data_IF_777641995004
#
_entry.id   IF_777641995004
#
_cell.length_a   1.000
_cell.length_b   1.000
_cell.length_c   1.000
_cell.angle_alpha   90.00
_cell.angle_beta   90.00
_cell.angle_gamma   90.00
#
_symmetry.space_group_name_H-M   'P 1'
#
loop_
_entity.id
_entity.type
_entity.pdbx_description
1 polymer ?
#
# COMPACT_ATOMS: atom_id res chain seq x y z
N UNK A 1 4.89 19.68 16.34
CA UNK A 1 3.55 18.24 17.34
C UNK A 1 2.46 18.76 16.67
N UNK A 2 1.90 20.24 16.61
CA UNK A 2 0.22 20.72 16.30
C UNK A 2 0.60 20.02 14.38
N UNK A 3 1.58 20.67 13.42
CA UNK A 3 1.80 19.98 12.20
C UNK A 3 1.11 18.37 11.99
N UNK A 4 1.68 17.46 12.73
CA UNK A 4 0.80 16.29 13.14
C UNK A 4 -0.57 15.88 13.58
N UNK A 5 -0.79 16.66 14.22
CA UNK A 5 -2.06 16.59 14.88
C UNK A 5 -3.12 17.21 13.49
N UNK A 6 -2.86 18.08 12.64
CA UNK A 6 -3.46 18.64 11.67
C UNK A 6 -3.85 17.67 10.70
N UNK A 7 -2.53 16.85 10.25
CA UNK A 7 -2.24 16.03 9.44
C UNK A 7 -2.82 14.75 9.87
N UNK A 8 -3.37 14.08 10.80
CA UNK A 8 -3.74 13.21 11.56
C UNK A 8 -5.24 13.22 11.09
N UNK A 9 -5.90 14.72 11.41
CA UNK A 9 -7.54 15.02 11.42
C UNK A 9 -8.22 15.06 9.66
N UNK A 10 -6.71 15.56 9.24
CA UNK A 10 -6.94 15.69 7.81
C UNK A 10 -7.04 14.42 6.91
N UNK A 11 -6.05 13.11 7.60
CA UNK A 11 -5.93 11.89 6.67
C UNK A 11 -7.67 11.01 7.71
N UNK A 12 -7.89 11.54 8.90
CA UNK A 12 -9.52 10.71 9.84
C UNK A 12 -10.68 11.63 8.39
N UNK A 13 -10.44 12.61 8.11
CA UNK A 13 -11.44 13.04 7.37
C UNK A 13 -11.16 12.64 6.22
N UNK A 14 -10.59 12.26 4.91
CA UNK A 14 -10.27 12.07 3.78
C UNK A 14 -10.72 10.25 4.06
N UNK A 15 -10.20 9.74 4.96
CA UNK A 15 -10.69 8.25 5.12
C UNK A 15 -12.07 7.80 5.75
N UNK A 16 -13.29 8.94 6.57
CA UNK A 16 -14.24 9.05 6.85
C UNK A 16 -15.57 8.09 5.92
N UNK A 17 -15.29 8.40 4.89
CA UNK A 17 -16.03 7.51 4.06
C UNK A 17 -15.63 6.43 3.03
N UNK A 18 -14.74 6.47 3.42
CA UNK A 18 -14.26 5.04 2.69
C UNK A 18 -14.53 3.87 3.37
N UNK A 19 -15.27 2.56 2.73
CA UNK A 19 -15.23 1.47 3.29
C UNK A 19 -14.17 0.87 3.00
N UNK A 20 -13.41 0.03 4.09
CA UNK A 20 -11.99 -0.55 4.16
C UNK A 20 -11.99 -1.85 4.88
N UNK A 21 -12.17 -2.71 3.68
CA UNK A 21 -12.01 -4.14 3.42
C UNK A 21 -10.47 -4.79 4.50
N UNK A 22 -9.66 -5.22 5.17
CA UNK A 22 -8.36 -5.75 5.07
C UNK A 22 -8.59 -7.20 5.50
N UNK A 23 -7.65 -8.27 4.96
CA UNK A 23 -7.59 -9.59 5.14
C UNK A 23 -5.46 -9.73 5.17
N UNK A 24 -5.21 -9.89 6.12
CA UNK A 24 -3.75 -9.66 6.62
C UNK A 24 -3.40 -10.71 7.39
N UNK A 25 -2.48 -11.74 6.76
CA UNK A 25 -2.18 -13.03 6.87
C UNK A 25 -0.33 -13.15 7.14
N UNK A 26 0.24 -12.44 7.70
CA UNK A 26 1.91 -12.51 8.13
C UNK A 26 2.58 -12.98 9.39
N UNK A 27 3.52 -13.70 9.40
CA UNK A 27 3.83 -13.69 10.62
C UNK A 27 3.98 -12.50 11.52
N UNK A 28 4.70 -12.87 12.65
CA UNK A 28 4.36 -11.97 13.94
C UNK A 28 6.26 -10.86 13.40
N UNK A 29 6.87 -11.60 13.05
CA UNK A 29 8.28 -11.07 12.69
C UNK A 29 8.49 -11.61 11.27
N UNK A 30 9.17 -10.65 10.66
CA UNK A 30 10.00 -10.27 9.39
C UNK A 30 11.11 -9.52 9.08
N UNK A 31 12.14 -10.21 8.45
CA UNK A 31 13.18 -9.73 8.16
C UNK A 31 13.41 -8.15 7.33
N UNK A 32 12.02 -7.36 7.50
CA UNK A 32 12.25 -6.61 6.45
C UNK A 32 12.16 -4.83 7.44
N UNK A 33 12.57 -3.88 7.39
CA UNK A 33 12.58 -2.89 8.40
C UNK A 33 11.19 -2.16 8.63
N UNK A 34 11.14 -1.52 10.15
CA UNK A 34 9.71 -1.24 10.40
C UNK A 34 9.90 0.39 9.55
N UNK A 35 10.88 1.07 9.52
CA UNK A 35 11.21 2.04 8.78
C UNK A 35 10.37 1.81 7.11
N UNK A 36 11.44 0.94 5.96
CA UNK A 36 10.71 0.25 5.11
C UNK A 36 9.10 0.29 5.13
N UNK A 37 8.83 -0.80 6.14
CA UNK A 37 7.62 -1.26 6.24
C UNK A 37 6.35 0.08 6.27
N UNK A 38 6.61 1.04 6.98
CA UNK A 38 5.56 2.45 7.10
C UNK A 38 5.69 2.72 5.76
N UNK A 39 6.76 3.17 4.91
CA UNK A 39 7.02 3.53 3.51
C UNK A 39 6.01 2.84 2.92
N UNK A 40 6.78 1.62 2.47
CA UNK A 40 5.75 0.44 1.94
C UNK A 40 4.54 1.09 1.86
N UNK A 41 3.22 0.98 3.31
CA UNK A 41 2.15 0.67 3.48
C UNK A 41 1.48 2.17 3.43
N UNK A 42 2.23 3.16 3.76
CA UNK A 42 1.70 4.52 3.70
C UNK A 42 1.96 4.97 2.32
N UNK A 43 2.52 4.83 1.50
CA UNK A 43 2.44 4.99 0.33
C UNK A 43 1.36 4.25 -0.84
N UNK A 44 1.49 3.41 -0.49
CA UNK A 44 0.26 2.20 -1.01
C UNK A 44 -1.25 2.69 -0.61
N UNK A 45 -1.62 2.56 0.85
CA UNK A 45 -2.49 3.27 0.99
C UNK A 45 -2.76 4.88 1.12
N UNK A 46 -1.62 5.71 0.94
CA UNK A 46 -2.18 7.14 0.49
C UNK A 46 -2.47 7.09 -0.82
N UNK A 47 -2.15 6.37 -1.69
CA UNK A 47 -2.29 6.15 -3.23
C UNK A 47 -3.79 6.09 -3.25
N UNK A 48 -4.01 4.72 -2.58
CA UNK A 48 -5.24 4.22 -2.51
C UNK A 48 -6.61 5.59 -2.33
N UNK A 49 -5.90 5.74 -0.88
CA UNK A 49 -7.00 7.18 -0.52
C UNK A 49 -7.19 7.98 -1.82
N UNK A 50 -6.21 8.56 -1.94
CA UNK A 50 -5.99 9.86 -3.33
C UNK A 50 -7.04 10.01 -4.12
N UNK A 51 -7.05 8.47 -5.01
CA UNK A 51 -7.87 8.12 -5.60
C UNK A 51 -9.05 7.80 -5.37
N UNK A 52 -9.45 7.87 -4.25
CA UNK A 52 -10.87 7.85 -3.65
C UNK A 52 -11.76 9.13 -3.75
N UNK A 53 -10.55 10.57 -3.47
CA UNK A 53 -11.45 12.01 -3.90
C UNK A 53 -12.49 12.40 -4.47
N UNK A 54 -12.13 11.86 -5.41
CA UNK A 54 -13.23 12.47 -6.69
C UNK A 54 -14.49 11.19 -7.05
N UNK A 55 -14.47 10.23 -5.71
CA UNK A 55 -15.37 8.97 -6.02
C UNK A 55 -16.85 9.61 -5.09
N UNK A 56 -17.42 8.87 -5.86
CA UNK A 56 -19.04 9.77 -5.01
C UNK A 56 -18.68 9.04 -3.54
N UNK A 57 -19.08 9.39 -2.39
CA UNK A 57 -18.62 9.06 -0.90
C UNK A 57 -19.60 7.71 -0.45
N UNK A 58 -20.49 7.58 -0.88
CA UNK A 58 -21.57 6.40 -1.10
C UNK A 58 -20.51 4.86 -1.60
N UNK A 59 -19.49 5.36 -2.39
CA UNK A 59 -19.24 4.51 -3.32
C UNK A 59 -17.68 4.00 -3.22
N UNK A 60 -17.22 4.74 -2.34
CA UNK A 60 -15.66 4.52 -2.05
C UNK A 60 -15.61 3.20 -1.11
N UNK A 61 -14.27 2.59 -1.50
CA UNK A 61 -13.60 1.57 -0.54
C UNK A 61 -12.41 1.14 -1.18
N UNK A 62 -11.80 0.63 -0.33
CA UNK A 62 -10.40 0.25 -0.26
C UNK A 62 -10.18 -1.45 0.23
N UNK A 63 -9.64 -2.14 -0.56
CA UNK A 63 -9.37 -3.41 0.09
C UNK A 63 -7.78 -3.77 0.25
N UNK A 64 -7.61 -4.20 1.30
CA UNK A 64 -5.93 -4.38 1.32
C UNK A 64 -6.12 -5.79 1.80
N UNK A 65 -5.07 -6.61 0.80
CA UNK A 65 -4.17 -8.33 0.90
C UNK A 65 -3.55 -8.33 1.18
N UNK A 66 -2.82 -8.68 2.59
CA UNK A 66 -1.54 -9.26 2.57
C UNK A 66 -0.82 -10.87 3.11
N UNK A 67 -0.84 -11.35 2.11
CA UNK A 67 -0.37 -12.67 2.22
C UNK A 67 1.29 -13.16 2.19
N UNK A 68 1.66 -14.18 3.20
CA UNK A 68 2.88 -14.66 3.03
C UNK A 68 2.81 -16.33 3.08
N UNK A 69 3.91 -16.53 2.06
CA UNK A 69 3.93 -17.73 1.78
C UNK A 69 5.01 -17.80 1.13
N UNK A 70 5.97 -19.23 1.97
CA UNK A 70 7.19 -20.05 1.12
C UNK A 70 8.30 -18.47 0.65
N UNK A 71 8.19 -17.86 2.12
CA UNK A 71 9.43 -16.59 1.80
C UNK A 71 8.89 -15.52 0.57
N UNK A 72 7.52 -15.57 0.34
CA UNK A 72 6.74 -14.83 -0.82
C UNK A 72 5.71 -13.35 0.28
N UNK A 73 6.17 -12.47 0.69
CA UNK A 73 4.83 -11.43 0.93
C UNK A 73 4.36 -10.38 -0.58
N UNK A 74 2.93 -10.73 -0.30
CA UNK A 74 1.96 -10.10 -1.33
C UNK A 74 1.13 -9.35 -0.90
N UNK A 75 1.28 -8.40 -1.63
CA UNK A 75 0.95 -7.03 -0.70
C UNK A 75 -0.07 -6.52 -2.26
N UNK A 76 -1.69 -6.10 -1.73
CA UNK A 76 -2.60 -6.07 -2.76
C UNK A 76 -3.26 -5.02 -2.17
N UNK A 77 -3.52 -4.18 -2.84
CA UNK A 77 -4.56 -2.81 -2.71
C UNK A 77 -5.08 -2.57 -3.70
N UNK A 78 -6.45 -2.67 -4.00
CA UNK A 78 -7.65 -2.49 -4.98
C UNK A 78 -8.80 -1.45 -4.54
N UNK A 79 -8.65 -0.59 -4.68
CA UNK A 79 -9.66 0.57 -4.78
C UNK A 79 -10.31 1.33 -5.71
N UNK A 80 -11.97 1.68 -5.46
CA UNK A 80 -12.35 2.92 -6.41
C UNK A 80 -11.48 4.03 -6.67
N UNK A 81 -11.91 4.40 -7.61
CA UNK A 81 -11.52 5.22 -8.79
C UNK A 81 -12.29 6.06 -9.53
N UNK A 82 -12.39 7.33 -9.77
CA UNK A 82 -13.14 7.96 -11.19
C UNK A 82 -11.94 7.65 -12.55
N UNK A 83 -13.24 6.85 -13.36
CA UNK A 83 -13.11 6.57 -15.11
C UNK A 83 -12.23 7.40 -15.17
N UNK A 84 -11.10 7.44 -16.18
CA UNK A 84 -10.75 8.46 -16.92
C UNK A 84 -10.09 9.88 -16.27
N UNK A 85 -9.73 9.86 -15.11
CA UNK A 85 -9.39 10.85 -14.73
C UNK A 85 -7.96 11.15 -15.01
N UNK A 86 -8.13 11.86 -15.62
CA UNK A 86 -6.83 12.74 -16.28
C UNK A 86 -5.70 13.63 -15.70
N UNK A 87 -6.18 14.14 -14.14
CA UNK A 87 -6.05 14.91 -13.15
C UNK A 87 -5.32 13.68 -12.28
N UNK A 88 -4.36 12.58 -12.76
CA UNK A 88 -3.77 11.89 -12.29
C UNK A 88 -2.29 12.52 -12.78
N UNK A 89 -2.37 13.84 -14.42
CA UNK A 89 -1.47 13.70 -14.39
C UNK A 89 -0.81 14.90 -13.77
N UNK A 90 -1.75 15.61 -12.71
CA UNK A 90 -0.84 17.06 -11.56
C UNK A 90 -0.73 15.65 -10.51
N UNK A 91 -1.37 15.01 -9.97
CA UNK A 91 -1.42 14.07 -9.21
C UNK A 91 -0.10 13.36 -9.27
N UNK A 92 0.11 13.05 -10.04
CA UNK A 92 0.83 12.22 -11.35
C UNK A 92 2.16 12.52 -10.55
N UNK A 93 3.00 13.70 -10.12
CA UNK A 93 4.40 13.80 -9.69
C UNK A 93 4.31 13.48 -7.90
N UNK A 94 3.33 13.55 -7.36
CA UNK A 94 3.08 12.65 -5.49
C UNK A 94 2.82 11.38 -6.09
N UNK A 95 2.08 11.05 -6.53
CA UNK A 95 2.03 9.39 -7.06
C UNK A 95 3.11 8.66 -7.26
N UNK A 96 3.81 9.33 -8.38
CA UNK A 96 4.79 8.81 -9.05
C UNK A 96 6.25 8.87 -7.89
N UNK A 97 5.96 9.71 -6.68
CA UNK A 97 7.45 9.71 -5.86
C UNK A 97 6.77 8.96 -4.68
N UNK A 98 5.67 8.54 -4.76
CA UNK A 98 5.32 7.75 -3.43
C UNK A 98 5.33 5.55 -4.07
N UNK A 99 5.66 5.68 -5.25
CA UNK A 99 5.13 4.52 -6.44
C UNK A 99 7.05 4.02 -6.42
N UNK A 100 7.43 5.37 -6.35
CA UNK A 100 9.09 5.22 -6.84
C UNK A 100 9.88 4.42 -5.78
N UNK A 101 9.17 5.43 -4.01
CA UNK A 101 9.90 4.87 -2.96
C UNK A 101 8.90 3.17 -2.76
N UNK A 102 8.30 2.76 -2.81
CA UNK A 102 7.95 1.18 -2.97
C UNK A 102 8.73 0.84 -3.75
N UNK A 103 8.68 0.96 -4.71
CA UNK A 103 9.53 0.30 -5.96
C UNK A 103 10.88 0.23 -5.09
N UNK A 104 11.67 1.34 -4.91
CA UNK A 104 12.83 1.06 -4.02
C UNK A 104 13.13 -0.17 -3.00
N UNK A 105 12.14 0.09 -2.13
CA UNK A 105 12.16 -1.10 -1.23
C UNK A 105 11.73 -2.71 -1.68
N UNK A 106 11.01 -2.70 -2.78
CA UNK A 106 10.68 -3.92 -3.48
C UNK A 106 11.63 -4.35 -3.97
N UNK A 107 12.92 -3.35 -4.40
CA UNK A 107 13.44 -4.04 -5.50
C UNK A 107 14.92 -4.54 -4.52
N UNK A 108 14.87 -4.40 -3.24
CA UNK A 108 15.64 -4.54 -1.88
C UNK A 108 15.49 -6.09 -1.83
N UNK A 109 14.50 -6.90 -2.08
CA UNK A 109 13.75 -8.11 -1.70
C UNK A 109 13.57 -8.93 -3.18
N UNK A 110 13.90 -8.28 -4.25
CA UNK A 110 14.20 -9.40 -5.55
C UNK A 110 13.14 -9.10 -6.24
N UNK A 111 12.01 -7.94 -5.44
CA UNK A 111 10.61 -8.00 -5.72
C UNK A 111 10.22 -6.80 -7.24
N UNK A 112 8.28 -7.06 -7.68
CA UNK A 112 8.18 -6.09 -8.87
C UNK A 112 6.99 -5.66 -7.71
N UNK A 113 6.96 -4.41 -8.48
CA UNK A 113 5.23 -3.82 -8.14
C UNK A 113 4.50 -4.06 -9.96
N UNK A 114 3.37 -3.93 -9.22
CA UNK A 114 2.35 -4.14 -10.98
C UNK A 114 1.09 -3.32 -10.55
N UNK A 115 0.62 -2.10 -11.61
CA UNK A 115 -0.39 -1.48 -11.52
C UNK A 115 -1.15 -1.47 -12.36
N UNK A 116 -2.53 -2.22 -12.13
CA UNK A 116 -3.82 -2.22 -13.62
C UNK A 116 -4.63 -1.38 -12.63
N UNK A 117 -5.08 -0.42 -13.63
CA UNK A 117 -6.15 0.58 -13.87
C UNK A 117 -7.68 -0.32 -14.65
N UNK A 118 -8.49 -0.87 -13.88
CA UNK A 118 -9.62 -0.81 -14.85
C UNK A 118 -10.15 -0.29 -14.80
N UNK A 119 -10.16 1.27 -14.73
CA UNK A 119 -11.69 2.31 -15.40
C UNK A 119 -11.97 2.95 -13.92
N UNK A 120 -12.56 1.87 -13.20
CA UNK A 120 -13.29 2.57 -11.89
C UNK A 120 -12.83 1.81 -10.76
N UNK A 121 -11.71 1.11 -11.19
CA UNK A 121 -10.90 0.25 -10.08
C UNK A 121 -9.69 0.27 -10.60
N UNK A 122 -8.57 0.57 -9.30
CA UNK A 122 -7.71 0.44 -9.55
C UNK A 122 -6.57 -0.39 -8.27
N UNK A 123 -5.57 -1.18 -9.01
CA UNK A 123 -5.19 -2.28 -7.94
C UNK A 123 -3.45 -2.09 -8.33
N UNK A 124 -2.76 -2.42 -7.28
CA UNK A 124 -1.45 -2.01 -6.77
C UNK A 124 -1.09 -3.42 -6.18
N UNK A 125 -0.23 -4.40 -6.82
CA UNK A 125 0.57 -5.30 -6.20
C UNK A 125 1.94 -4.98 -6.20
N UNK A 126 2.34 -5.67 -4.70
CA UNK A 126 3.83 -5.31 -4.39
C UNK A 126 3.88 -6.52 -3.89
N UNK A 127 5.02 -7.60 -4.48
CA UNK A 127 5.60 -8.83 -4.08
C UNK A 127 7.13 -8.98 -3.89
N UNK A 128 7.28 -9.77 -2.75
CA UNK A 128 9.05 -9.31 -2.09
C UNK A 128 9.00 -10.99 -2.09
N UNK A 129 10.29 -10.84 -2.10
CA UNK A 129 11.10 -12.04 -2.40
C UNK A 129 11.72 -12.11 -0.74
N UNK A 130 12.20 -13.30 -0.45
CA UNK A 130 12.87 -13.96 0.86
C UNK A 130 13.00 -13.12 1.93
N UNK A 131 11.67 -13.41 2.13
CA UNK A 131 10.98 -12.72 3.05
C UNK A 131 10.88 -14.01 4.17
N UNK A 132 11.88 -13.86 5.65
CA UNK A 132 12.06 -14.50 6.20
C UNK A 132 11.22 -14.59 7.50
N UNK A 133 10.41 -15.19 8.10
CA UNK A 133 9.92 -15.51 9.55
C UNK A 133 10.68 -15.70 10.47
N UNK A 134 10.12 -15.16 11.76
CA UNK A 134 10.78 -15.88 13.11
C UNK A 134 11.16 -17.16 13.11
N UNK A 135 10.66 -18.23 12.47
CA UNK A 135 11.08 -19.77 12.74
C UNK A 135 12.41 -19.40 11.52
N UNK A 136 12.49 -19.27 10.33
CA UNK A 136 13.29 -19.36 9.92
C UNK A 136 14.63 -18.30 10.08
N UNK A 137 14.39 -17.34 11.16
CA UNK A 137 15.11 -16.64 11.58
C UNK A 137 15.68 -17.67 12.66
N UNK A 138 15.14 -18.36 13.51
CA UNK A 138 15.71 -19.25 14.21
C UNK A 138 16.44 -20.52 13.77
N UNK A 139 15.71 -20.72 12.64
CA UNK A 139 17.04 -22.01 12.13
C UNK A 139 18.63 -21.34 11.40
N UNK A 140 18.51 -20.14 11.28
CA UNK A 140 19.78 -19.63 10.67
C UNK A 140 20.60 -19.21 11.62
N UNK A 141 20.32 -19.56 13.25
CA UNK A 141 21.26 -19.35 13.99
C UNK A 141 21.84 -20.69 14.75
N UNK A 142 21.51 -22.02 13.91
CA UNK A 142 22.00 -23.48 13.96
C UNK A 142 22.51 -24.12 13.02
#
# INVERSE_FOLDING_TARGET
>A
LRSRGLGDVYKRQQVADIKIESNIFVPKYMNIDYGDMGVLFGNLLDNAIEANQGVDRKKRWINVSVKYEEHILIINIKNSKIRGSRRKKKGYLNHGIGLNSVKQIVEKFNGIVEVQDFGEMYEVSAILYGICDDKDLGKSVL
#
